data_IF_470562058076
#
_entry.id   IF_470562058076
#
_cell.length_a   1.000
_cell.length_b   1.000
_cell.length_c   1.000
_cell.angle_alpha   90.00
_cell.angle_beta   90.00
_cell.angle_gamma   90.00
#
_symmetry.space_group_name_H-M   'P 1'
#
loop_
_entity.id
_entity.type
_entity.pdbx_description
1 polymer ?
#
# COMPACT_ATOMS: atom_id res chain seq x y z
N UNK A 1 -5.90 0.22 -0.08
CA UNK A 1 -4.45 -0.80 -0.18
C UNK A 1 -3.46 -0.90 -1.60
N UNK A 2 -2.54 -0.59 -1.29
CA UNK A 2 -1.91 -0.80 -2.52
C UNK A 2 -0.61 -2.21 -2.81
N UNK A 3 -0.96 -2.87 -3.79
CA UNK A 3 -0.39 -4.41 -4.05
C UNK A 3 -2.06 -4.92 -3.26
N UNK A 4 -2.81 -5.35 -3.99
CA UNK A 4 -4.09 -6.65 -3.32
C UNK A 4 -4.40 -7.73 -4.10
N UNK A 5 -3.28 -7.88 -5.30
CA UNK A 5 -3.29 -9.37 -6.31
C UNK A 5 -4.45 -9.77 -5.99
N UNK A 6 -5.30 -11.09 -5.64
CA UNK A 6 -6.53 -11.66 -5.50
C UNK A 6 -7.82 -11.10 -4.50
N UNK A 7 -7.21 -10.17 -3.97
CA UNK A 7 -7.89 -9.74 -2.89
C UNK A 7 -7.87 -10.04 -1.47
N UNK A 8 -6.76 -11.22 -1.73
CA UNK A 8 -6.86 -11.97 0.09
C UNK A 8 -6.30 -11.30 1.30
N UNK A 9 -6.09 -10.23 1.42
CA UNK A 9 -6.04 -8.78 2.27
C UNK A 9 -7.08 -7.80 2.16
N UNK A 10 -7.26 -7.60 0.65
CA UNK A 10 -8.23 -6.19 0.81
C UNK A 10 -10.11 -6.65 1.43
N UNK A 11 -10.82 -8.21 1.02
CA UNK A 11 -11.69 -8.47 0.67
C UNK A 11 -12.47 -8.44 2.41
N UNK A 12 -11.58 -9.23 3.23
CA UNK A 12 -11.67 -9.59 4.47
C UNK A 12 -11.33 -7.83 5.36
N UNK A 13 -10.25 -7.31 5.36
CA UNK A 13 -10.33 -5.93 5.27
C UNK A 13 -11.58 -5.30 5.40
N UNK A 14 -12.38 -5.25 3.99
CA UNK A 14 -13.73 -4.33 4.02
C UNK A 14 -14.49 -5.19 5.39
N UNK A 15 -14.45 -6.34 5.39
CA UNK A 15 -15.69 -6.80 5.74
C UNK A 15 -15.26 -6.35 7.57
N UNK A 16 -13.93 -6.30 8.09
CA UNK A 16 -13.61 -5.94 9.23
C UNK A 16 -13.65 -4.59 9.85
N UNK A 17 -13.35 -3.75 8.71
CA UNK A 17 -13.58 -2.10 8.74
C UNK A 17 -14.63 -1.39 8.32
N UNK A 18 -16.07 -2.34 7.58
CA UNK A 18 -16.75 -1.22 6.75
C UNK A 18 -18.04 -0.42 7.97
N UNK A 19 -17.89 -1.25 9.00
CA UNK A 19 -18.72 -0.82 10.08
C UNK A 19 -18.09 0.59 10.84
N UNK A 20 -16.77 0.97 10.91
CA UNK A 20 -15.87 2.00 11.47
C UNK A 20 -16.11 2.99 10.61
N UNK A 21 -15.44 2.34 9.31
CA UNK A 21 -14.88 3.66 7.96
C UNK A 21 -16.35 3.31 7.17
N UNK A 22 -17.00 5.00 7.03
CA UNK A 22 -18.04 5.25 6.41
C UNK A 22 -17.57 5.85 4.57
N UNK A 23 -16.46 5.96 4.49
CA UNK A 23 -16.11 6.12 3.43
C UNK A 23 -15.44 5.37 2.00
N UNK A 24 -14.80 5.01 1.13
CA UNK A 24 -14.54 4.20 -0.13
C UNK A 24 -13.18 3.69 0.14
N UNK A 25 -13.27 2.17 -0.28
CA UNK A 25 -12.36 1.21 0.20
C UNK A 25 -11.72 1.60 -1.46
N UNK A 26 -10.46 1.83 -1.51
CA UNK A 26 -9.31 1.81 -2.47
C UNK A 26 -8.50 0.48 -3.00
N UNK A 27 -8.68 -0.01 -4.05
CA UNK A 27 -7.66 -1.43 -4.43
C UNK A 27 -7.15 -0.84 -5.82
N UNK A 28 -5.62 -0.25 -5.37
CA UNK A 28 -4.64 -0.15 -6.15
C UNK A 28 -4.07 -0.94 -6.10
N UNK A 29 -3.81 -1.64 -7.92
CA UNK A 29 -2.55 -2.65 -8.11
C UNK A 29 -2.28 -2.68 -10.14
N UNK A 30 -1.64 -2.86 -10.10
CA UNK A 30 -0.64 -3.21 -12.00
C UNK A 30 -2.14 -4.19 -12.58
N UNK A 31 -2.66 -5.16 -11.45
CA UNK A 31 -3.27 -6.27 -12.38
C UNK A 31 -2.20 -7.21 -13.27
N UNK A 32 -0.87 -7.06 -13.55
CA UNK A 32 -0.17 -6.96 -14.15
C UNK A 32 1.05 -7.87 -13.53
N UNK A 33 1.10 -7.78 -11.79
CA UNK A 33 1.98 -8.36 -11.03
C UNK A 33 3.43 -7.40 -10.83
N UNK A 34 3.74 -7.41 -10.31
CA UNK A 34 5.48 -7.02 -9.90
C UNK A 34 6.02 -6.54 -11.05
N UNK A 35 6.30 -5.12 -10.91
CA UNK A 35 7.35 -4.30 -11.95
C UNK A 35 8.65 -5.09 -11.79
N UNK A 36 9.97 -4.72 -12.46
CA UNK A 36 11.34 -5.08 -12.36
C UNK A 36 11.58 -4.84 -11.14
N UNK A 37 12.02 -6.06 -10.10
CA UNK A 37 12.85 -5.81 -8.87
C UNK A 37 14.34 -5.78 -9.05
N UNK A 38 14.47 -5.01 -7.68
CA UNK A 38 16.11 -4.85 -7.94
C UNK A 38 17.08 -6.22 -7.56
N UNK A 39 17.94 -6.55 -8.30
CA UNK A 39 18.65 -7.75 -8.64
C UNK A 39 18.78 -8.53 -7.00
N UNK A 40 19.11 -7.49 -6.17
CA UNK A 40 19.21 -8.00 -4.13
C UNK A 40 17.72 -8.38 -3.84
N UNK A 41 16.58 -7.88 -4.06
CA UNK A 41 15.19 -8.43 -3.81
C UNK A 41 14.95 -9.47 -4.67
N UNK A 42 15.43 -9.79 -5.81
CA UNK A 42 14.99 -11.18 -6.33
C UNK A 42 15.75 -11.99 -5.24
N UNK A 43 16.95 -11.74 -4.99
CA UNK A 43 18.24 -12.89 -4.10
C UNK A 43 17.64 -12.99 -2.59
N UNK A 44 17.43 -11.99 -2.21
CA UNK A 44 16.74 -12.23 -0.90
C UNK A 44 15.33 -13.34 -0.74
N UNK A 45 14.38 -13.06 -1.68
CA UNK A 45 13.23 -13.80 -2.19
C UNK A 45 13.12 -14.87 -2.85
N UNK A 46 14.51 -15.80 -2.42
CA UNK A 46 15.16 -16.76 -3.49
C UNK A 46 14.29 -16.92 -5.15
N UNK A 47 14.62 -16.03 -5.33
CA UNK A 47 13.88 -15.88 -6.96
C UNK A 47 12.11 -15.94 -6.72
N UNK A 48 11.61 -15.66 -6.00
CA UNK A 48 9.91 -15.60 -5.59
C UNK A 48 9.61 -13.91 -6.43
N UNK A 49 10.47 -12.79 -6.03
CA UNK A 49 10.61 -11.47 -6.87
C UNK A 49 10.84 -11.39 -7.62
N UNK A 50 10.02 -11.65 -9.00
CA UNK A 50 10.37 -11.02 -10.55
C UNK A 50 9.20 -10.79 -10.96
N UNK A 51 10.01 -10.06 -12.03
CA UNK A 51 8.53 -9.21 -12.77
C UNK A 51 7.50 -10.55 -13.08
N UNK A 52 6.48 -9.83 -12.73
CA UNK A 52 4.96 -10.26 -13.41
C UNK A 52 4.80 -11.28 -12.58
N UNK A 53 5.04 -11.64 -11.55
CA UNK A 53 5.13 -12.29 -9.81
C UNK A 53 3.27 -11.65 -9.52
N UNK A 54 2.94 -12.54 -8.86
CA UNK A 54 1.37 -12.12 -8.26
C UNK A 54 0.78 -10.89 -8.97
N UNK A 55 0.81 -11.55 -10.01
CA UNK A 55 0.14 -11.04 -11.18
C UNK A 55 -1.58 -11.08 -11.07
N UNK A 56 -2.86 -10.87 -11.54
CA UNK A 56 -3.86 -10.73 -11.33
C UNK A 56 -4.88 -10.58 -11.73
N UNK A 57 -5.97 -10.93 -12.74
CA UNK A 57 -6.60 -9.76 -13.73
C UNK A 57 -7.70 -9.00 -13.29
N UNK A 58 -7.45 -7.79 -13.31
CA UNK A 58 -8.36 -6.90 -13.23
C UNK A 58 -9.76 -7.43 -13.05
N UNK A 59 -10.37 -8.15 -14.30
CA UNK A 59 -12.02 -8.29 -14.47
C UNK A 59 -12.37 -9.59 -13.48
N UNK A 60 -11.49 -10.63 -13.27
CA UNK A 60 -11.45 -11.49 -12.29
C UNK A 60 -11.28 -10.76 -10.34
N UNK A 61 -10.55 -9.70 -10.36
CA UNK A 61 -10.47 -9.15 -9.19
C UNK A 61 -11.62 -8.39 -8.99
N UNK A 62 -12.97 -7.58 -10.16
CA UNK A 62 -13.68 -7.06 -9.91
C UNK A 62 -15.08 -8.17 -9.77
N UNK A 63 -14.75 -9.72 -10.97
CA UNK A 63 -15.76 -10.44 -10.17
C UNK A 63 -15.56 -11.04 -8.51
N UNK A 64 -15.37 -11.32 -8.30
CA UNK A 64 -14.83 -11.79 -6.92
C UNK A 64 -15.51 -11.04 -6.35
N UNK A 65 -14.96 -9.76 -6.28
CA UNK A 65 -16.01 -8.19 -5.17
C UNK A 65 -17.57 -8.65 -5.60
N UNK A 66 -18.25 -9.08 -6.81
CA UNK A 66 -19.11 -9.16 -6.83
C UNK A 66 -19.37 -10.46 -6.45
N UNK A 67 -19.21 -11.16 -6.48
CA UNK A 67 -19.23 -12.61 -6.09
C UNK A 67 -19.43 -12.86 -4.25
N UNK A 68 -18.65 -12.30 -3.79
CA UNK A 68 -18.26 -11.66 -2.00
C UNK A 68 -19.89 -10.04 -2.11
N UNK A 69 -20.19 -10.15 -2.65
CA UNK A 69 -21.24 -9.15 -2.40
C UNK A 69 -21.09 -7.83 -2.11
N UNK A 70 -19.62 -7.44 -1.71
CA UNK A 70 -19.45 -6.16 -1.61
C UNK A 70 -20.24 -4.89 -2.47
N UNK A 71 -20.46 -3.75 -1.77
CA UNK A 71 -21.34 -2.62 -2.35
C UNK A 71 -20.50 -1.60 -3.61
N UNK A 72 -20.64 -2.00 -4.41
CA UNK A 72 -20.06 -1.50 -5.70
C UNK A 72 -19.38 -0.07 -6.01
N UNK A 73 -20.35 0.87 -5.09
CA UNK A 73 -20.40 1.85 -4.84
C UNK A 73 -18.75 2.46 -4.07
N UNK A 74 -19.04 1.55 -3.15
CA UNK A 74 -18.07 1.59 -1.93
C UNK A 74 -16.63 1.37 -2.08
N UNK A 75 -16.09 -0.15 -3.24
CA UNK A 75 -15.11 -0.62 -3.84
C UNK A 75 -14.37 0.40 -4.77
N UNK A 76 -13.50 0.92 -4.75
CA UNK A 76 -12.56 1.53 -6.23
C UNK A 76 -11.52 0.60 -6.52
N UNK A 77 -11.50 -0.04 -7.64
CA UNK A 77 -10.29 -0.07 -8.02
C UNK A 77 -9.62 0.41 -9.04
N UNK A 78 -8.22 0.56 -8.96
CA UNK A 78 -7.49 1.76 -9.61
C UNK A 78 -6.00 1.06 -10.34
N UNK A 79 -6.59 0.43 -11.51
CA UNK A 79 -5.36 -0.27 -12.23
C UNK A 79 -4.13 0.88 -12.89
N UNK A 80 -3.28 -0.20 -12.54
CA UNK A 80 -1.56 0.33 -12.75
C UNK A 80 -0.56 0.59 -12.35
N UNK A 81 0.68 0.16 -13.59
CA UNK A 81 1.59 0.29 -12.56
C UNK A 81 2.00 2.06 -11.30
N UNK A 82 2.30 1.94 -10.35
CA UNK A 82 2.23 2.84 -9.23
C UNK A 82 3.25 4.30 -9.80
N UNK A 83 4.10 3.99 -10.50
CA UNK A 83 5.13 5.22 -10.91
C UNK A 83 3.96 5.84 -12.03
N UNK A 84 3.23 5.03 -13.13
CA UNK A 84 2.46 5.57 -13.84
C UNK A 84 0.87 6.36 -13.22
N UNK A 85 0.15 5.55 -12.40
CA UNK A 85 -0.98 5.23 -11.67
C UNK A 85 -1.55 6.75 -10.90
N UNK A 86 -0.45 6.60 -9.98
CA UNK A 86 -0.32 7.69 -8.75
C UNK A 86 0.22 9.01 -8.47
N UNK A 87 -0.80 9.91 -8.97
CA UNK A 87 -0.68 11.44 -9.78
C UNK A 87 -1.37 11.90 -8.52
N UNK A 88 -1.36 13.39 -8.56
CA UNK A 88 -2.30 14.02 -8.14
C UNK A 88 -3.64 14.40 -8.21
N UNK A 89 -3.51 14.15 -9.95
CA UNK A 89 -4.68 14.33 -10.55
C UNK A 89 -5.59 13.40 -10.12
N UNK A 90 -4.90 12.13 -10.22
CA UNK A 90 -5.80 10.44 -10.05
C UNK A 90 -6.05 10.60 -8.32
N UNK A 91 -5.75 11.14 -7.32
CA UNK A 91 -6.24 11.62 -5.76
C UNK A 91 -7.86 12.55 -6.31
N UNK A 92 -7.43 13.50 -6.79
CA UNK A 92 -8.43 14.18 -7.36
C UNK A 92 -9.78 13.55 -7.78
N UNK A 93 -9.12 12.83 -9.39
CA UNK A 93 -10.57 12.37 -9.90
C UNK A 93 -11.29 11.70 -8.67
N UNK A 94 -10.03 10.68 -8.21
CA UNK A 94 -11.12 9.33 -7.10
C UNK A 94 -11.79 10.29 -5.72
N UNK A 95 -11.45 11.49 -6.02
CA UNK A 95 -12.34 12.37 -4.76
C UNK A 95 -11.57 12.23 -3.37
N UNK A 96 -9.83 11.43 -3.36
CA UNK A 96 -9.22 11.34 -2.29
C UNK A 96 -8.44 12.81 -1.78
N UNK A 97 -9.16 13.62 -0.80
CA UNK A 97 -8.84 14.57 -0.83
C UNK A 97 -7.16 14.86 0.51
N UNK A 98 -7.17 15.85 0.44
CA UNK A 98 -6.04 15.62 2.08
C UNK A 98 -6.32 15.67 3.07
N UNK A 99 -5.46 14.72 4.22
CA UNK A 99 -6.01 14.32 5.31
C UNK A 99 -7.40 13.18 5.46
N UNK A 100 -7.72 13.08 4.21
CA UNK A 100 -8.78 11.73 4.45
C UNK A 100 -8.46 10.16 4.39
N UNK A 101 -7.26 9.92 4.63
CA UNK A 101 -6.82 8.45 4.69
C UNK A 101 -6.74 8.09 5.96
N UNK A 102 -7.68 7.35 6.53
CA UNK A 102 -7.17 7.05 7.71
C UNK A 102 -6.71 5.79 8.05
N UNK A 103 -6.76 4.71 7.11
CA UNK A 103 -5.95 3.16 7.38
C UNK A 103 -5.28 3.42 5.65
N UNK A 104 -4.17 2.92 5.89
CA UNK A 104 -3.60 2.37 4.47
C UNK A 104 -2.76 1.23 4.67
N UNK A 105 -2.78 0.12 3.77
CA UNK A 105 -1.80 -1.19 3.81
C UNK A 105 -1.09 -0.92 2.36
N UNK A 106 0.38 -1.05 3.01
CA UNK A 106 0.78 -0.94 1.94
C UNK A 106 1.81 -3.05 1.43
N UNK A 107 1.41 -3.20 0.24
CA UNK A 107 2.23 -4.50 -0.05
C UNK A 107 2.27 -4.33 -1.03
N UNK A 108 3.28 -4.11 -1.48
CA UNK A 108 4.11 -3.70 -2.82
C UNK A 108 5.75 -4.50 -3.15
N UNK A 109 5.92 -5.30 -2.22
CA UNK A 109 6.94 -5.90 -1.96
C UNK A 109 8.20 -5.14 -2.37
N UNK A 110 8.25 -4.41 -2.95
CA UNK A 110 9.70 -3.59 -3.95
C UNK A 110 9.46 -2.51 -3.00
N UNK A 111 11.08 -2.00 -3.22
CA UNK A 111 11.49 -0.67 -2.72
C UNK A 111 10.80 0.43 -3.84
N UNK A 112 11.09 0.96 -5.15
CA UNK A 112 10.36 2.02 -5.75
C UNK A 112 9.31 1.71 -6.11
N UNK A 113 8.09 0.62 -6.08
CA UNK A 113 6.68 0.72 -6.06
C UNK A 113 6.45 1.31 -4.79
N UNK A 114 7.23 0.97 -3.79
CA UNK A 114 6.97 1.61 -2.55
C UNK A 114 7.02 3.12 -2.23
N UNK A 115 8.33 3.45 -2.25
CA UNK A 115 8.70 5.25 -2.72
C UNK A 115 7.35 5.80 -3.81
N UNK A 116 7.05 5.07 -4.24
CA UNK A 116 5.71 5.79 -5.66
C UNK A 116 4.44 5.94 -4.27
N UNK A 117 4.20 4.91 -3.61
CA UNK A 117 3.36 4.82 -2.64
C UNK A 117 3.11 5.70 -1.62
N UNK A 118 4.21 5.90 -0.77
CA UNK A 118 4.63 6.97 0.29
C UNK A 118 4.91 8.47 -0.39
N UNK A 119 4.95 8.68 -1.65
CA UNK A 119 4.81 9.89 -1.87
C UNK A 119 3.82 10.13 -2.53
N UNK A 120 2.88 9.38 -3.06
CA UNK A 120 1.38 9.50 -3.31
C UNK A 120 0.37 9.97 -2.37
N UNK A 121 0.75 9.17 -0.97
CA UNK A 121 0.20 9.34 0.29
C UNK A 121 0.27 10.33 0.99
N UNK A 122 1.59 10.27 1.05
CA UNK A 122 1.91 11.68 2.32
C UNK A 122 1.06 12.79 2.18
N UNK A 123 0.57 13.53 1.69
CA UNK A 123 -1.05 14.95 1.25
C UNK A 123 -1.80 14.30 1.75
N UNK A 124 -2.42 12.75 1.69
CA UNK A 124 -3.75 12.68 1.76
C UNK A 124 -3.74 11.86 3.11
N UNK A 125 -2.86 11.41 3.91
CA UNK A 125 -2.67 10.35 5.25
C UNK A 125 -3.48 11.79 6.00
N UNK A 126 -4.24 11.18 7.30
CA UNK A 126 -4.67 11.87 7.91
C UNK A 126 -3.37 11.81 9.28
N UNK A 127 -3.72 12.87 9.87
CA UNK A 127 -2.73 12.72 11.33
C UNK A 127 -3.02 11.52 12.25
N UNK A 128 -2.22 10.50 13.13
CA UNK A 128 -3.03 9.25 13.24
C UNK A 128 -3.46 8.09 12.48
N UNK A 129 -3.08 8.61 10.93
CA UNK A 129 -3.79 7.35 10.66
C UNK A 129 -2.46 6.23 10.73
N UNK A 130 -3.05 4.94 10.09
CA UNK A 130 -2.72 3.70 10.54
C UNK A 130 -1.64 3.44 9.01
N UNK A 131 -1.07 3.16 8.93
CA UNK A 131 0.33 2.68 8.12
C UNK A 131 0.50 1.19 8.48
N UNK A 132 0.20 0.61 7.28
CA UNK A 132 0.64 -1.07 7.55
C UNK A 132 1.50 -1.42 6.12
N UNK A 133 2.65 -1.73 6.25
CA UNK A 133 3.57 -2.56 6.06
C UNK A 133 3.61 -4.17 5.79
N UNK A 134 3.56 -4.88 4.53
CA UNK A 134 3.10 -6.67 4.76
C UNK A 134 4.44 -7.18 4.46
N UNK A 135 5.36 -6.02 4.32
CA UNK A 135 6.95 -6.98 4.00
C UNK A 135 7.99 -6.19 4.85
N UNK A 136 7.50 -5.66 6.15
CA UNK A 136 8.35 -4.62 6.46
C UNK A 136 10.13 -5.62 6.70
N UNK A 137 10.37 -6.79 6.97
CA UNK A 137 11.22 -7.41 7.62
C UNK A 137 11.82 -8.63 6.92
N UNK A 138 10.66 -8.92 5.34
CA UNK A 138 11.15 -9.69 4.22
C UNK A 138 12.69 -8.99 3.89
N UNK A 139 13.21 -9.44 2.99
CA UNK A 139 14.68 -8.87 2.41
C UNK A 139 15.47 -9.28 3.76
N UNK A 140 15.49 -9.60 4.83
CA UNK A 140 16.44 -9.83 5.86
C UNK A 140 16.53 -8.48 6.74
N UNK A 141 14.80 -7.55 6.38
CA UNK A 141 15.18 -6.25 7.11
C UNK A 141 16.07 -5.39 6.43
N UNK A 142 16.35 -5.54 5.38
CA UNK A 142 18.00 -4.46 4.76
C UNK A 142 16.91 -3.18 4.99
N UNK A 143 17.70 -2.16 5.70
CA UNK A 143 17.41 -0.79 5.46
C UNK A 143 17.34 -0.20 4.31
N UNK A 144 17.98 -0.40 3.57
CA UNK A 144 17.87 -0.10 1.62
C UNK A 144 17.35 -0.76 0.37
N UNK A 145 16.63 -1.81 0.50
CA UNK A 145 15.68 -2.60 -0.62
C UNK A 145 14.30 -2.64 0.74
N UNK A 146 12.93 -2.94 -0.44
CA UNK A 146 12.36 -3.65 -0.54
C UNK A 146 10.99 -2.39 0.27
N UNK A 147 10.22 -2.74 0.96
CA UNK A 147 8.49 -1.66 1.87
C UNK A 147 9.55 -0.60 2.73
N UNK A 148 10.78 -1.62 3.64
CA UNK A 148 11.25 -0.97 5.03
C UNK A 148 12.44 -0.10 4.26
N UNK A 149 13.70 -0.43 3.51
CA UNK A 149 14.36 0.16 2.56
C UNK A 149 13.59 1.81 1.82
N UNK A 150 12.49 1.81 1.27
CA UNK A 150 11.94 2.58 0.87
C UNK A 150 11.12 3.32 2.26
N UNK A 151 10.74 3.36 3.35
CA UNK A 151 10.12 4.24 4.32
C UNK A 151 11.50 4.72 4.87
N UNK A 152 12.58 4.10 5.33
CA UNK A 152 13.62 4.80 6.20
C UNK A 152 14.07 5.38 4.90
N UNK A 153 14.19 5.50 3.95
CA UNK A 153 14.59 6.27 2.85
C UNK A 153 13.76 7.85 2.59
N UNK A 154 12.44 7.08 2.50
CA UNK A 154 11.39 8.18 2.31
C UNK A 154 11.10 9.52 3.63
N UNK A 155 11.33 8.60 4.79
CA UNK A 155 11.53 9.63 6.51
C UNK A 155 12.45 10.23 6.16
N UNK A 156 13.77 10.01 5.72
CA UNK A 156 15.40 11.04 5.86
C UNK A 156 14.80 12.28 4.94
N UNK A 157 14.22 11.97 3.41
CA UNK A 157 14.07 12.85 3.11
C UNK A 157 12.73 13.98 3.31
N UNK A 158 11.66 13.47 4.79
CA UNK A 158 10.39 13.99 4.92
C UNK A 158 10.76 14.53 5.86
N UNK A 159 11.29 14.99 6.91
CA UNK A 159 11.27 14.77 7.97
C UNK A 159 10.28 15.32 8.98
N UNK A 160 9.54 15.98 8.08
CA UNK A 160 8.11 16.53 9.03
C UNK A 160 7.37 16.03 9.28
N UNK A 161 7.25 14.33 8.84
CA UNK A 161 6.50 13.33 8.84
C UNK A 161 7.01 12.10 9.77
N UNK A 162 7.06 11.40 10.50
CA UNK A 162 7.08 10.12 11.41
C UNK A 162 6.33 8.96 11.60
N UNK A 163 6.70 7.59 11.52
CA UNK A 163 6.35 6.56 11.51
C UNK A 163 6.80 6.04 13.24
N UNK A 164 5.93 6.48 14.04
CA UNK A 164 5.24 5.51 15.19
C UNK A 164 5.32 4.00 15.21
N UNK A 165 5.86 3.26 15.69
CA UNK A 165 5.70 1.85 16.03
C UNK A 165 4.03 1.65 17.12
N UNK A 166 3.39 0.84 15.98
CA UNK A 166 2.16 0.30 16.28
C UNK A 166 2.33 -1.43 16.73
N UNK A 167 1.75 -2.03 17.70
CA UNK A 167 2.36 -3.26 18.06
C UNK A 167 1.44 -4.47 16.84
N UNK A 168 2.71 -5.28 15.96
CA UNK A 168 1.98 -6.24 15.09
C UNK A 168 2.67 -7.33 15.95
N UNK A 169 1.53 -8.63 15.35
CA UNK A 169 1.98 -9.63 15.80
C UNK A 169 2.00 -10.87 14.88
N UNK A 170 2.68 -10.44 14.56
CA UNK A 170 3.12 -11.08 12.87
C UNK A 170 4.77 -10.50 12.65
N UNK A 171 5.71 -11.34 12.13
CA UNK A 171 7.01 -11.26 12.25
C UNK A 171 7.80 -10.20 11.07
N UNK A 172 6.37 -10.89 10.02
CA UNK A 172 6.99 -9.96 8.90
C UNK A 172 6.68 -8.78 8.87
N UNK A 173 5.36 -7.92 9.31
CA UNK A 173 5.17 -6.90 9.00
C UNK A 173 5.22 -6.19 10.06
N UNK A 174 4.28 -4.48 9.73
CA UNK A 174 4.65 -3.71 10.71
C UNK A 174 3.53 -2.68 10.41
N UNK A 175 2.82 -2.49 12.01
CA UNK A 175 1.58 -1.01 11.96
C UNK A 175 2.63 -0.18 12.30
N UNK A 176 2.01 0.72 11.96
CA UNK A 176 2.71 2.56 12.42
C UNK A 176 1.63 3.40 12.36
N UNK A 177 1.63 4.36 13.74
CA UNK A 177 1.12 5.56 13.11
C UNK A 177 1.87 6.58 12.52
N UNK A 178 0.73 7.08 11.44
CA UNK A 178 1.61 8.12 11.21
C UNK A 178 1.36 9.19 11.51
N UNK A 179 2.15 10.28 11.96
CA UNK A 179 2.38 12.17 12.40
C UNK A 179 3.20 12.66 11.54
N UNK A 180 2.17 13.64 11.91
CA UNK A 180 2.54 15.18 10.43
C UNK A 180 3.11 15.71 12.10
N UNK A 181 4.78 16.13 12.30
CA UNK A 181 5.31 17.20 12.75
C UNK A 181 4.81 18.86 12.62
N UNK A 182 4.21 18.97 13.50
CA UNK A 182 4.00 20.44 13.76
C UNK A 182 5.40 21.51 13.94
N UNK A 183 5.82 22.25 12.99
CA UNK A 183 6.73 22.95 12.96
C UNK A 183 6.35 23.79 13.95
N UNK A 184 7.35 23.30 15.11
CA UNK A 184 6.96 24.23 16.63
C UNK A 184 8.10 25.41 16.28
#
# INVERSE_FOLDING_TARGET
EFGTFFGRAFFPSYYELHHWLQGKFFAFDSFEGLSQPDPRETRYTNGDFIKGAYGFNHASFRALAEILELPQERIVTVPGFFDQSLTPQKAAELGIGPKSISVCRIDCDLLEPTLSVLNFIAPLLDDGALVYFDDWRLCRADPNIGERGAALHWLKENPSFELVDFPSIHWQHQWFIFHRNKQV
#
